data_IF_968119784609
#
_entry.id   IF_968119784609
#
_cell.length_a   1.000
_cell.length_b   1.000
_cell.length_c   1.000
_cell.angle_alpha   90.00
_cell.angle_beta   90.00
_cell.angle_gamma   90.00
#
_symmetry.space_group_name_H-M   'P 1'
#
loop_
_entity.id
_entity.type
_entity.pdbx_description
1 polymer ?
#
# COMPACT_ATOMS: atom_id res chain seq x y z
N UNK A 1 53.78 -48.65 19.44
CA UNK A 1 53.22 -49.06 17.58
C UNK A 1 52.19 -48.93 17.79
N UNK A 2 50.89 -47.96 16.95
CA UNK A 2 49.73 -48.23 16.26
C UNK A 2 49.80 -46.73 16.31
N UNK A 3 49.49 -45.94 15.36
CA UNK A 3 48.82 -44.59 14.90
C UNK A 3 47.60 -45.01 14.03
N UNK A 4 46.51 -44.26 15.37
CA UNK A 4 45.39 -44.21 14.20
C UNK A 4 45.07 -42.47 14.46
N UNK A 5 45.31 -41.55 13.66
CA UNK A 5 44.90 -40.83 13.05
C UNK A 5 43.20 -40.65 12.77
N UNK A 6 42.63 -40.22 13.53
CA UNK A 6 41.35 -39.83 13.49
C UNK A 6 40.83 -38.58 12.98
N UNK A 7 41.12 -38.37 11.49
CA UNK A 7 41.04 -37.36 11.15
C UNK A 7 39.71 -37.28 10.49
N UNK A 8 38.78 -36.66 11.85
CA UNK A 8 37.55 -36.21 11.68
C UNK A 8 37.34 -34.87 10.74
N UNK A 9 36.90 -35.39 9.00
CA UNK A 9 36.70 -34.43 8.06
C UNK A 9 35.94 -33.38 8.98
N UNK A 10 36.16 -32.02 9.19
CA UNK A 10 35.81 -30.70 9.42
C UNK A 10 34.41 -30.68 8.62
N UNK A 11 33.58 -30.79 8.68
CA UNK A 11 32.41 -30.46 7.67
C UNK A 11 31.86 -29.01 7.60
N UNK A 12 32.98 -28.63 7.25
CA UNK A 12 32.59 -26.97 6.89
C UNK A 12 31.18 -26.85 6.85
N UNK A 13 30.25 -26.22 7.84
CA UNK A 13 28.86 -25.69 7.73
C UNK A 13 28.98 -25.04 7.09
N UNK A 14 28.12 -25.52 5.83
CA UNK A 14 28.06 -24.41 4.71
C UNK A 14 27.32 -23.72 4.67
N UNK A 15 27.69 -22.15 6.05
CA UNK A 15 26.99 -21.32 6.05
C UNK A 15 26.60 -20.55 4.59
N UNK A 16 24.98 -20.94 3.88
CA UNK A 16 24.61 -20.50 3.20
C UNK A 16 24.71 -19.02 2.81
N UNK A 17 25.95 -19.26 2.22
CA UNK A 17 26.26 -17.58 1.57
C UNK A 17 24.71 -16.73 1.61
N UNK A 18 24.84 -15.66 2.31
CA UNK A 18 24.05 -14.42 2.28
C UNK A 18 24.10 -13.98 1.49
N UNK A 19 23.66 -14.21 -0.20
CA UNK A 19 23.62 -13.28 -1.12
C UNK A 19 23.31 -12.24 -1.12
N UNK A 20 23.92 -10.65 -1.72
CA UNK A 20 23.39 -9.58 -1.40
C UNK A 20 22.11 -9.21 -2.04
N UNK A 21 21.63 -10.45 -2.98
CA UNK A 21 20.61 -9.42 -3.54
C UNK A 21 18.89 -10.59 -3.00
N UNK A 22 18.98 -11.91 -2.74
CA UNK A 22 17.90 -11.96 -2.26
C UNK A 22 16.77 -11.38 -1.06
N UNK A 23 17.58 -10.82 -0.40
CA UNK A 23 17.02 -9.85 0.66
C UNK A 23 15.94 -8.80 0.18
N UNK A 24 16.38 -8.71 -1.52
CA UNK A 24 15.94 -7.02 -1.93
C UNK A 24 14.47 -7.84 -2.86
N UNK A 25 14.34 -9.31 -2.91
CA UNK A 25 13.47 -9.75 -3.77
C UNK A 25 12.71 -10.59 -2.50
N UNK A 26 13.36 -10.02 -1.37
CA UNK A 26 12.15 -10.60 -0.05
C UNK A 26 11.07 -8.74 0.51
N UNK A 27 11.59 -8.12 0.13
CA UNK A 27 10.91 -7.20 0.24
C UNK A 27 10.12 -6.27 -0.69
N UNK A 28 9.98 -7.61 -2.20
CA UNK A 28 8.90 -7.48 -2.86
C UNK A 28 7.98 -8.07 -2.38
N UNK A 29 8.00 -9.14 -1.64
CA UNK A 29 6.97 -10.06 -0.77
C UNK A 29 6.71 -9.44 0.36
N UNK A 30 6.77 -8.47 0.35
CA UNK A 30 6.65 -7.98 2.26
C UNK A 30 4.21 -8.01 1.66
N UNK A 31 4.03 -7.93 3.31
CA UNK A 31 2.70 -8.22 3.02
C UNK A 31 1.95 -6.72 2.60
N UNK A 32 2.78 -5.66 3.20
CA UNK A 32 1.87 -4.14 2.67
C UNK A 32 1.44 -4.38 1.11
N UNK A 33 3.14 -4.28 0.45
CA UNK A 33 3.50 -4.38 -1.30
C UNK A 33 2.63 -5.03 -1.86
N UNK A 34 2.31 -6.31 -1.33
CA UNK A 34 1.24 -7.01 -1.96
C UNK A 34 -0.26 -6.69 -1.91
N UNK A 35 -0.87 -6.39 -0.70
CA UNK A 35 -1.46 -5.45 -0.57
C UNK A 35 -2.16 -4.23 -1.25
N UNK A 36 -0.71 -3.47 -1.38
CA UNK A 36 -1.00 -2.17 -2.07
C UNK A 36 -1.03 -2.69 -3.48
N UNK A 37 -0.32 -3.35 -3.98
CA UNK A 37 -0.12 -4.14 -5.67
C UNK A 37 -1.71 -4.60 -6.10
N UNK A 38 -2.40 -5.68 -5.44
CA UNK A 38 -3.53 -5.95 -5.75
C UNK A 38 -4.74 -4.91 -5.45
N UNK A 39 -4.74 -4.38 -4.26
CA UNK A 39 -5.79 -2.95 -4.74
C UNK A 39 -5.62 -2.01 -5.64
N UNK A 40 -4.25 -1.69 -6.06
CA UNK A 40 -4.09 -0.65 -7.13
C UNK A 40 -4.54 -1.33 -8.66
N UNK A 41 -4.05 -2.94 -8.65
CA UNK A 41 -4.81 -3.37 -9.61
C UNK A 41 -6.16 -3.72 -10.00
N UNK A 42 -6.85 -3.88 -8.84
CA UNK A 42 -7.89 -4.21 -9.04
C UNK A 42 -8.96 -2.42 -9.03
N UNK A 43 -8.26 -1.30 -8.73
CA UNK A 43 -9.03 -0.03 -8.46
C UNK A 43 -8.20 0.14 -10.07
N UNK A 44 -7.27 0.02 -10.79
CA UNK A 44 -6.57 -0.07 -12.65
C UNK A 44 -8.05 -0.62 -13.46
N UNK A 45 -8.30 -1.84 -13.27
CA UNK A 45 -9.29 -2.33 -13.51
C UNK A 45 -10.45 -1.64 -13.85
N UNK A 46 -11.11 -1.50 -12.59
CA UNK A 46 -12.24 -0.62 -12.02
C UNK A 46 -12.23 0.45 -13.00
N UNK A 47 -10.93 1.55 -13.41
CA UNK A 47 -10.83 2.97 -14.06
C UNK A 47 -11.08 2.53 -15.18
N UNK A 48 -10.35 1.25 -15.99
CA UNK A 48 -10.24 1.04 -17.51
C UNK A 48 -11.80 -0.04 -17.85
N UNK A 49 -12.78 -0.29 -17.17
CA UNK A 49 -13.90 -0.47 -17.29
C UNK A 49 -14.89 0.66 -17.08
N UNK A 50 -14.84 1.47 -16.52
CA UNK A 50 -15.25 3.00 -16.11
C UNK A 50 -15.10 3.30 -17.52
N UNK A 51 -13.90 3.92 -17.58
CA UNK A 51 -13.71 4.16 -19.32
C UNK A 51 -14.55 3.44 -20.75
N UNK A 52 -14.11 2.12 -20.91
CA UNK A 52 -14.82 1.50 -21.46
C UNK A 52 -16.35 1.86 -21.83
N UNK A 53 -17.29 1.39 -20.65
CA UNK A 53 -18.50 2.57 -20.73
C UNK A 53 -18.95 3.31 -21.16
N UNK A 54 -17.64 4.35 -20.64
CA UNK A 54 -18.21 5.74 -20.46
C UNK A 54 -18.19 6.12 -22.44
N UNK A 55 -17.26 5.36 -22.98
CA UNK A 55 -16.84 5.68 -24.48
C UNK A 55 -17.69 4.86 -25.56
N UNK A 56 -18.36 3.57 -24.89
CA UNK A 56 -18.82 2.80 -25.43
C UNK A 56 -20.73 3.22 -25.66
N UNK A 57 -21.10 3.50 -24.72
CA UNK A 57 -22.61 3.60 -24.54
C UNK A 57 -23.12 5.02 -23.86
N UNK A 58 -22.97 5.81 -25.33
CA UNK A 58 -23.08 7.15 -25.50
C UNK A 58 -24.61 7.43 -24.52
N UNK A 59 -26.12 6.61 -24.80
CA UNK A 59 -27.21 6.23 -24.19
C UNK A 59 -27.58 6.48 -22.48
N UNK A 60 -26.24 6.37 -22.07
CA UNK A 60 -25.77 6.43 -20.50
C UNK A 60 -25.66 7.79 -20.62
N UNK A 61 -25.58 8.50 -21.15
CA UNK A 61 -25.11 10.19 -20.81
C UNK A 61 -26.00 10.78 -19.78
N UNK A 62 -27.36 10.73 -19.45
CA UNK A 62 -28.14 11.24 -18.82
C UNK A 62 -28.03 11.05 -17.59
N UNK A 63 -26.87 9.81 -17.43
CA UNK A 63 -26.89 8.89 -15.93
C UNK A 63 -25.01 9.40 -16.11
N UNK A 64 -24.79 10.51 -16.47
CA UNK A 64 -23.18 10.44 -16.68
C UNK A 64 -22.84 10.55 -14.87
N UNK A 65 -23.37 11.40 -13.96
CA UNK A 65 -22.94 12.23 -12.76
C UNK A 65 -23.26 10.21 -11.89
N UNK A 66 -24.63 9.62 -11.78
CA UNK A 66 -24.42 8.24 -11.38
C UNK A 66 -23.08 7.58 -11.66
N UNK A 67 -22.72 7.37 -13.17
CA UNK A 67 -21.85 6.08 -13.18
C UNK A 67 -20.55 6.48 -12.52
N UNK A 68 -20.21 7.97 -12.41
CA UNK A 68 -19.31 8.75 -11.99
C UNK A 68 -19.41 8.54 -10.51
N UNK A 69 -20.06 8.75 -9.67
CA UNK A 69 -19.98 8.67 -8.24
C UNK A 69 -20.26 6.90 -8.08
N UNK A 70 -20.59 5.93 -8.95
CA UNK A 70 -20.05 4.50 -9.00
C UNK A 70 -18.68 3.90 -8.98
N UNK A 71 -18.14 4.99 -9.79
CA UNK A 71 -16.81 4.65 -10.41
C UNK A 71 -15.77 5.24 -9.12
N UNK A 72 -16.62 6.08 -8.92
CA UNK A 72 -15.85 6.48 -7.45
C UNK A 72 -15.61 6.30 -6.27
N UNK A 73 -17.12 5.46 -5.98
CA UNK A 73 -17.60 5.10 -4.70
C UNK A 73 -16.57 3.72 -4.67
N UNK A 74 -16.55 2.64 -5.80
CA UNK A 74 -15.89 1.50 -6.09
C UNK A 74 -14.38 1.70 -5.69
N UNK A 75 -13.73 2.87 -6.36
CA UNK A 75 -12.07 2.84 -6.34
C UNK A 75 -12.29 4.01 -4.92
N UNK A 76 -12.80 4.11 -3.65
CA UNK A 76 -12.82 4.49 -2.83
C UNK A 76 -13.19 3.18 -1.64
N UNK A 77 -13.78 2.30 -1.97
CA UNK A 77 -14.00 1.11 -1.65
C UNK A 77 -13.19 0.52 -1.35
N UNK A 78 -12.53 -0.05 -2.48
CA UNK A 78 -10.97 -0.79 -2.89
C UNK A 78 -9.89 -0.02 -2.26
N UNK A 79 -9.71 0.88 -2.19
CA UNK A 79 -8.60 1.74 -1.21
C UNK A 79 -8.94 2.12 0.44
N UNK A 80 -10.42 1.60 0.53
CA UNK A 80 -9.85 1.57 2.35
C UNK A 80 -9.44 0.53 2.89
N UNK A 81 -9.21 -0.49 1.94
CA UNK A 81 -8.73 -2.21 2.18
C UNK A 81 -7.60 -1.89 2.87
N UNK A 82 -6.52 -1.58 2.49
CA UNK A 82 -5.30 -1.04 3.19
C UNK A 82 -5.03 -0.48 4.43
N UNK A 83 -6.28 0.77 4.41
CA UNK A 83 -6.29 1.35 5.33
C UNK A 83 -6.72 0.52 6.77
N UNK A 84 -8.16 -0.62 6.70
CA UNK A 84 -8.24 -0.78 7.37
C UNK A 84 -7.64 -2.15 7.63
N UNK A 85 -7.00 -3.19 6.63
CA UNK A 85 -5.79 -3.82 6.93
C UNK A 85 -4.56 -3.79 7.58
N UNK A 86 -4.10 -1.97 7.73
CA UNK A 86 -3.00 -1.86 8.43
C UNK A 86 -3.50 -1.11 9.60
N UNK A 87 -4.51 -0.69 9.84
CA UNK A 87 -5.03 0.58 11.08
C UNK A 87 -4.09 0.41 12.22
N UNK A 88 -3.26 -0.83 12.73
CA UNK A 88 -2.81 -0.67 14.03
C UNK A 88 -0.95 -0.53 13.88
N UNK A 89 -0.66 0.00 12.03
CA UNK A 89 0.67 0.23 11.71
C UNK A 89 0.55 0.89 10.84
N UNK A 90 0.46 2.27 10.74
CA UNK A 90 0.57 3.49 10.22
C UNK A 90 1.22 3.85 9.10
N UNK A 91 2.75 3.50 9.34
CA UNK A 91 3.70 3.17 7.99
C UNK A 91 3.61 2.16 7.29
N UNK A 92 3.16 1.11 7.58
CA UNK A 92 2.65 0.05 6.58
C UNK A 92 1.42 0.29 5.93
N UNK A 93 0.16 1.02 6.50
CA UNK A 93 -0.61 1.78 6.21
C UNK A 93 -0.33 3.01 4.65
N UNK A 94 0.40 3.46 5.12
CA UNK A 94 0.79 4.31 4.42
C UNK A 94 1.53 4.04 2.63
N UNK A 95 2.67 3.06 3.22
CA UNK A 95 3.39 2.59 1.96
C UNK A 95 2.25 2.26 1.16
N UNK A 96 1.72 0.93 1.75
CA UNK A 96 0.65 0.27 1.06
C UNK A 96 -0.40 1.03 -0.01
N UNK A 97 -0.74 2.27 1.02
CA UNK A 97 -1.61 3.12 0.35
C UNK A 97 -1.10 3.57 -0.79
N UNK A 98 0.04 4.10 -0.74
CA UNK A 98 0.73 5.09 -1.74
C UNK A 98 1.35 3.90 -3.23
N UNK A 99 1.50 2.70 -2.66
CA UNK A 99 1.88 1.66 -3.29
C UNK A 99 0.80 1.45 -4.65
N UNK A 100 -0.30 1.39 -4.20
CA UNK A 100 -1.42 0.91 -4.81
C UNK A 100 -2.21 2.05 -5.50
N UNK A 101 -1.94 3.64 -4.83
CA UNK A 101 -2.70 4.68 -5.52
C UNK A 101 -1.76 5.28 -6.61
N UNK A 102 -0.04 5.01 -6.44
CA UNK A 102 0.88 5.34 -7.25
C UNK A 102 0.96 4.36 -8.28
N UNK A 103 0.26 3.12 -8.52
CA UNK A 103 0.19 2.33 -9.43
C UNK A 103 -1.01 2.30 -9.52
N UNK A 104 -2.61 2.67 -9.89
CA UNK A 104 -3.37 3.19 -10.00
C UNK A 104 -3.25 4.59 -10.78
N UNK A 105 -2.38 5.57 -10.45
CA UNK A 105 -2.21 7.19 -10.92
C UNK A 105 -1.29 6.52 -12.09
N UNK A 106 -0.55 5.90 -12.18
CA UNK A 106 0.19 5.17 -13.67
C UNK A 106 -0.48 4.81 -14.69
N UNK A 107 -1.52 4.03 -14.13
CA UNK A 107 -2.27 3.42 -15.09
C UNK A 107 -3.41 4.51 -15.70
N UNK A 108 -3.65 5.49 -14.76
CA UNK A 108 -4.73 7.04 -15.28
C UNK A 108 -4.11 7.68 -16.42
N UNK A 109 -2.38 7.93 -15.86
CA UNK A 109 -1.76 8.31 -17.10
C UNK A 109 -1.55 8.14 -18.03
N UNK A 110 -0.97 6.80 -18.31
CA UNK A 110 -1.47 5.59 -19.67
C UNK A 110 -2.86 5.81 -20.19
N UNK A 111 -3.80 5.90 -19.52
CA UNK A 111 -5.27 6.32 -19.94
C UNK A 111 -5.30 7.23 -20.54
N UNK A 112 -5.21 8.25 -19.99
CA UNK A 112 -4.81 9.98 -20.38
C UNK A 112 -4.59 10.40 -21.84
N UNK A 113 -3.39 9.31 -22.28
CA UNK A 113 -2.71 9.17 -23.67
C UNK A 113 -4.37 8.80 -24.91
N UNK A 114 -4.68 8.18 -24.42
CA UNK A 114 -5.60 7.14 -24.97
C UNK A 114 -7.26 7.94 -24.98
N UNK A 115 -7.58 8.99 -23.95
CA UNK A 115 -8.43 9.19 -23.32
C UNK A 115 -8.27 11.14 -23.61
N UNK A 116 -8.17 12.01 -24.24
CA UNK A 116 -7.75 13.46 -23.79
C UNK A 116 -8.86 13.87 -23.54
N UNK A 117 -9.93 13.88 -22.99
CA UNK A 117 -10.79 14.33 -22.23
C UNK A 117 -10.61 14.26 -20.48
N UNK A 118 -9.98 13.21 -20.36
CA UNK A 118 -8.94 13.27 -18.83
C UNK A 118 -8.13 14.06 -18.40
N UNK A 119 -6.83 13.82 -19.46
CA UNK A 119 -5.85 14.77 -19.48
C UNK A 119 -6.45 16.63 -19.38
N UNK A 120 -7.61 16.84 -19.40
CA UNK A 120 -8.36 18.41 -19.81
C UNK A 120 -8.69 18.78 -18.22
N UNK A 121 -9.24 17.63 -17.65
CA UNK A 121 -10.03 17.74 -16.29
C UNK A 121 -9.18 17.86 -14.95
N UNK A 122 -8.20 16.39 -15.21
CA UNK A 122 -7.42 16.47 -13.88
C UNK A 122 -5.91 15.53 -14.50
N UNK A 123 -5.24 15.83 -14.36
CA UNK A 123 -3.50 15.10 -14.72
C UNK A 123 -3.50 14.49 -13.59
N UNK A 124 -2.68 12.94 -14.17
CA UNK A 124 -2.03 12.17 -13.52
C UNK A 124 -1.38 12.73 -12.60
N UNK A 125 -0.71 13.27 -12.62
CA UNK A 125 0.38 13.74 -11.11
C UNK A 125 -0.63 14.81 -10.24
N UNK A 126 -1.61 15.40 -10.63
CA UNK A 126 -2.48 15.83 -9.65
C UNK A 126 -3.39 14.73 -9.00
N UNK A 127 -3.74 13.42 -9.72
CA UNK A 127 -4.56 12.36 -8.88
C UNK A 127 -3.80 11.68 -8.21
N UNK A 128 -2.11 11.88 -8.50
CA UNK A 128 -1.12 10.96 -7.62
C UNK A 128 -1.06 11.89 -6.45
N UNK A 129 -0.85 12.53 -6.11
CA UNK A 129 -0.69 13.98 -5.46
C UNK A 129 -2.00 13.97 -4.31
N UNK A 130 -3.19 14.10 -5.00
CA UNK A 130 -4.25 14.03 -4.22
C UNK A 130 -4.26 12.17 -3.32
N UNK A 131 -4.23 10.97 -3.99
CA UNK A 131 -3.75 10.15 -2.89
C UNK A 131 -2.95 9.75 -2.36
N UNK A 132 -1.62 10.49 -1.98
CA UNK A 132 -0.78 10.81 -1.75
C UNK A 132 -0.83 11.59 -0.22
N UNK A 133 -1.53 12.95 -0.13
CA UNK A 133 -1.83 13.45 0.97
C UNK A 133 -2.78 13.02 1.62
N UNK A 134 -4.20 12.45 0.99
CA UNK A 134 -5.10 11.40 1.34
C UNK A 134 -4.37 10.81 2.04
N UNK A 135 -3.60 9.65 1.87
CA UNK A 135 -2.91 8.33 3.22
C UNK A 135 -2.14 8.93 3.54
N UNK A 136 -0.96 10.09 3.52
CA UNK A 136 -0.41 10.78 4.70
C UNK A 136 -1.29 11.10 5.81
N UNK A 137 -2.34 11.80 5.72
CA UNK A 137 -3.42 12.67 6.61
C UNK A 137 -4.11 11.38 7.32
N UNK A 138 -4.22 10.01 6.55
CA UNK A 138 -4.77 8.94 7.22
C UNK A 138 -4.24 8.22 8.23
N UNK A 139 -2.92 8.41 7.67
CA UNK A 139 -2.18 7.89 8.38
C UNK A 139 -1.25 8.73 9.32
N UNK A 140 -1.22 9.77 9.36
CA UNK A 140 -1.23 11.05 10.65
C UNK A 140 -2.07 10.34 11.66
N UNK A 141 -3.35 10.84 11.28
CA UNK A 141 -4.43 10.23 11.98
C UNK A 141 -4.27 9.17 12.64
N UNK A 142 -4.49 7.99 12.26
CA UNK A 142 -4.03 6.31 12.56
C UNK A 142 -2.91 6.74 13.61
N UNK A 143 -1.63 7.38 13.70
CA UNK A 143 -0.68 7.27 14.22
C UNK A 143 -0.71 8.46 15.88
N UNK A 144 -1.82 9.13 15.57
CA UNK A 144 -2.28 10.14 16.56
C UNK A 144 -3.27 9.26 17.58
N UNK A 145 -4.20 8.53 17.13
CA UNK A 145 -4.63 7.58 17.47
C UNK A 145 -4.17 6.57 18.30
N UNK A 146 -3.04 6.22 17.99
CA UNK A 146 -2.33 5.08 18.30
C UNK A 146 -1.63 5.26 19.61
N UNK A 147 -1.00 6.49 19.85
CA UNK A 147 -0.58 7.34 20.70
C UNK A 147 -1.77 7.53 21.65
N UNK A 148 -2.98 8.12 21.85
CA UNK A 148 -3.81 8.31 22.47
C UNK A 148 -4.44 6.85 23.34
N UNK A 149 -4.15 5.99 22.27
CA UNK A 149 -4.67 4.30 23.18
C UNK A 149 -4.19 3.89 23.99
N UNK A 150 -2.97 4.04 23.82
CA UNK A 150 -1.88 4.02 24.46
C UNK A 150 -1.53 4.31 25.19
N UNK A 151 -1.79 5.75 26.01
CA UNK A 151 -1.44 6.92 26.67
C UNK A 151 -2.66 6.51 28.08
N UNK A 152 -4.10 6.18 27.15
CA UNK A 152 -5.02 5.41 28.13
C UNK A 152 -4.81 4.21 28.82
N UNK A 153 -3.98 2.93 28.16
CA UNK A 153 -3.66 1.89 28.73
C UNK A 153 -2.56 2.17 29.53
N UNK A 154 -1.62 3.10 29.19
CA UNK A 154 -0.65 3.28 30.64
C UNK A 154 -0.69 4.67 30.98
N UNK A 155 -1.97 4.84 32.08
CA UNK A 155 -1.97 6.00 32.89
C UNK A 155 -0.51 6.19 33.81
N UNK A 156 -0.27 7.26 33.19
CA UNK A 156 1.44 7.50 33.76
C UNK A 156 1.63 6.98 34.76
N UNK A 157 2.41 6.02 35.63
CA UNK A 157 2.92 5.50 36.59
C UNK A 157 3.92 6.53 37.33
N UNK A 158 3.11 7.77 37.22
CA UNK A 158 3.48 9.09 38.61
C UNK A 158 2.99 8.55 39.54
N UNK A 159 3.80 7.74 40.35
CA UNK A 159 3.64 8.09 41.81
C UNK A 159 4.04 6.70 42.71
N UNK A 160 5.22 6.49 43.31
CA UNK A 160 5.86 6.02 44.26
C UNK A 160 6.13 4.63 43.98
N UNK A 161 7.87 4.73 43.58
CA UNK A 161 9.19 4.23 44.66
C UNK A 161 10.07 5.28 44.33
N UNK A 162 10.08 5.63 45.84
CA UNK A 162 10.65 5.35 46.52
C UNK A 162 12.53 5.85 47.02
N UNK A 163 12.35 7.40 47.59
CA UNK A 163 13.26 7.44 48.44
C UNK A 163 13.44 6.35 49.51
N UNK A 164 14.66 5.33 49.42
CA UNK A 164 15.52 5.65 50.55
C UNK A 164 17.14 4.58 50.29
#
# INVERSE_FOLDING_TARGET
>A
MQIRGDSEPDTKMIHPSHLPGYESLHFLRTEWLRTGVYTGVCCSFVLIAWLVVANRMPGLGQFAMERNIAAAAAVTLLMIIPALRFARKPLRMLFAGITGWGLFSVVYGLMEIFFHRLATRMGAFHVFMLGAVVYAIVAALTWIASLLLTTREHPLQASRRRTN
#
